data_IF_357412457181
#
_entry.id   IF_357412457181
#
_cell.length_a   1.000
_cell.length_b   1.000
_cell.length_c   1.000
_cell.angle_alpha   90.00
_cell.angle_beta   90.00
_cell.angle_gamma   90.00
#
_symmetry.space_group_name_H-M   'P 1'
#
loop_
_entity.id
_entity.type
_entity.pdbx_description
1 polymer ?
#
# COMPACT_ATOMS: atom_id res chain seq x y z
N UNK A 1 21.64 -24.10 -7.89
CA UNK A 1 20.11 -23.78 -8.08
C UNK A 1 19.13 -25.05 -8.30
N UNK A 2 19.17 -25.91 -9.23
CA UNK A 2 18.37 -26.98 -9.04
C UNK A 2 18.33 -27.59 -7.71
N UNK A 3 19.26 -27.75 -7.28
CA UNK A 3 20.05 -28.55 -5.67
C UNK A 3 19.49 -27.41 -4.40
N UNK A 4 19.55 -26.22 -4.73
CA UNK A 4 19.30 -25.18 -3.85
C UNK A 4 17.46 -25.16 -3.78
N UNK A 5 17.57 -25.47 -4.89
CA UNK A 5 15.63 -25.32 -4.75
C UNK A 5 14.51 -26.65 -4.08
N UNK A 6 16.02 -27.48 -3.92
CA UNK A 6 15.10 -29.07 -3.62
C UNK A 6 15.67 -28.79 -1.99
N UNK A 7 16.53 -28.19 -1.89
CA UNK A 7 16.69 -27.74 -0.34
C UNK A 7 15.48 -27.27 0.41
N UNK A 8 15.51 -25.71 -0.19
CA UNK A 8 14.37 -24.74 0.17
C UNK A 8 13.24 -25.45 0.35
N UNK A 9 12.69 -26.05 -0.50
CA UNK A 9 11.68 -27.25 -0.36
C UNK A 9 11.11 -28.01 0.70
N UNK A 10 12.49 -28.36 1.10
CA UNK A 10 12.41 -29.61 2.53
C UNK A 10 12.44 -28.61 3.98
N UNK A 11 13.09 -27.51 3.76
CA UNK A 11 13.22 -26.85 4.86
C UNK A 11 11.43 -26.40 5.17
N UNK A 12 10.50 -25.80 4.13
CA UNK A 12 9.30 -25.08 4.51
C UNK A 12 8.68 -25.90 4.63
N UNK A 13 8.80 -27.54 3.89
CA UNK A 13 8.22 -28.49 4.75
C UNK A 13 8.18 -28.95 6.00
N UNK A 14 9.05 -28.83 7.03
CA UNK A 14 10.08 -28.62 7.87
C UNK A 14 8.99 -27.84 8.73
N UNK A 15 9.10 -26.48 8.26
CA UNK A 15 8.64 -25.08 9.01
C UNK A 15 6.79 -25.27 8.93
N UNK A 16 6.35 -25.94 7.69
CA UNK A 16 5.10 -26.09 8.03
C UNK A 16 4.61 -27.32 9.26
N UNK A 17 5.55 -28.24 9.64
CA UNK A 17 5.24 -29.04 10.47
C UNK A 17 4.89 -28.20 11.55
N UNK A 18 5.94 -27.32 11.60
CA UNK A 18 6.17 -26.80 13.24
C UNK A 18 4.90 -25.35 13.38
N UNK A 19 4.83 -24.71 12.24
CA UNK A 19 3.86 -23.58 12.38
C UNK A 19 2.45 -24.77 13.02
N UNK A 20 1.95 -23.67 14.40
CA UNK A 20 0.27 -23.57 14.70
C UNK A 20 -0.82 -22.46 13.97
N UNK A 21 -0.18 -21.40 13.71
CA UNK A 21 -1.32 -20.46 13.38
C UNK A 21 -1.63 -20.95 11.95
N UNK A 22 -3.01 -20.85 11.77
CA UNK A 22 -3.71 -21.25 10.26
C UNK A 22 -3.29 -20.32 8.93
N UNK A 23 -3.11 -18.51 9.50
CA UNK A 23 -2.70 -17.45 8.60
C UNK A 23 -1.21 -18.18 7.95
N UNK A 24 -0.17 -18.43 9.35
CA UNK A 24 1.28 -19.06 8.69
C UNK A 24 1.15 -19.99 8.15
N UNK A 25 0.31 -21.15 8.55
CA UNK A 25 0.30 -22.48 7.60
C UNK A 25 -0.12 -22.12 6.34
N UNK A 26 -1.10 -21.33 5.74
CA UNK A 26 -1.67 -20.96 4.43
C UNK A 26 0.07 -20.14 3.62
N UNK A 27 0.60 -19.43 4.30
CA UNK A 27 1.56 -18.79 3.99
C UNK A 27 2.62 -19.71 3.56
N UNK A 28 2.82 -20.60 4.28
CA UNK A 28 4.11 -22.07 4.01
C UNK A 28 3.85 -22.63 2.96
N UNK A 29 2.15 -22.85 2.96
CA UNK A 29 1.79 -24.15 2.37
C UNK A 29 1.77 -23.37 0.45
N UNK A 30 0.94 -22.09 0.22
CA UNK A 30 1.09 -21.62 -1.16
C UNK A 30 2.73 -21.58 -1.16
N UNK A 31 3.62 -20.89 -0.64
CA UNK A 31 4.88 -20.70 -1.07
C UNK A 31 5.45 -22.53 -1.50
N UNK A 32 5.41 -23.33 -0.71
CA UNK A 32 5.65 -24.83 -0.82
C UNK A 32 5.27 -24.89 -2.74
N UNK A 33 3.69 -24.81 -2.67
CA UNK A 33 2.86 -24.77 -3.52
C UNK A 33 3.83 -24.21 -5.70
N UNK A 34 4.22 -22.90 -5.05
CA UNK A 34 4.72 -21.83 -6.08
C UNK A 34 5.89 -22.38 -6.42
N UNK A 35 7.12 -23.17 -5.42
CA UNK A 35 8.43 -23.59 -5.71
C UNK A 35 8.10 -25.34 -6.62
N UNK A 36 7.29 -25.79 -5.84
CA UNK A 36 7.32 -27.26 -6.33
C UNK A 36 6.52 -27.12 -7.92
N UNK A 37 5.92 -26.12 -8.92
CA UNK A 37 5.44 -25.64 -10.03
C UNK A 37 6.90 -25.44 -10.60
N UNK A 38 7.70 -24.34 -9.75
CA UNK A 38 8.95 -23.88 -10.50
C UNK A 38 10.11 -24.71 -10.97
N UNK A 39 9.78 -26.19 -9.83
CA UNK A 39 10.70 -27.32 -10.16
C UNK A 39 10.33 -28.02 -11.04
N UNK A 40 8.88 -28.56 -11.37
CA UNK A 40 8.22 -28.89 -12.81
C UNK A 40 8.59 -28.76 -14.20
N UNK A 41 8.21 -27.29 -13.89
CA UNK A 41 8.73 -26.38 -15.20
C UNK A 41 10.01 -26.69 -15.62
N UNK A 42 10.98 -26.73 -15.06
CA UNK A 42 12.45 -26.78 -15.22
C UNK A 42 13.02 -28.24 -15.48
N UNK A 43 12.27 -29.77 -15.04
CA UNK A 43 12.21 -30.86 -15.41
C UNK A 43 11.91 -30.77 -16.87
N UNK A 44 10.90 -30.80 -17.51
CA UNK A 44 10.25 -30.29 -18.67
C UNK A 44 10.92 -29.96 -19.70
N UNK A 45 12.10 -29.80 -19.86
CA UNK A 45 12.75 -29.37 -21.10
C UNK A 45 13.43 -29.95 -22.35
N UNK A 46 12.79 -31.26 -22.01
CA UNK A 46 13.31 -32.68 -23.38
C UNK A 46 12.12 -33.88 -23.62
N UNK A 47 11.55 -33.33 -24.25
CA UNK A 47 10.93 -34.00 -25.57
C UNK A 47 10.19 -32.98 -26.29
N UNK A 48 10.89 -33.06 -27.48
CA UNK A 48 9.98 -33.45 -29.02
C UNK A 48 8.46 -32.33 -29.76
N UNK A 49 9.20 -31.81 -30.32
CA UNK A 49 8.32 -31.07 -31.37
C UNK A 49 8.43 -32.05 -32.66
N UNK A 50 7.52 -32.28 -33.77
CA UNK A 50 7.26 -31.48 -34.31
C UNK A 50 5.94 -31.32 -35.01
N UNK A 51 5.14 -30.87 -36.00
CA UNK A 51 5.11 -29.97 -37.10
C UNK A 51 3.71 -28.47 -37.65
N UNK A 52 4.25 -27.38 -38.23
CA UNK A 52 3.24 -26.62 -38.52
C UNK A 52 2.26 -26.67 -39.43
N UNK A 53 1.30 -26.20 -39.90
CA UNK A 53 0.90 -25.64 -40.97
C UNK A 53 0.12 -24.51 -41.57
N UNK A 54 0.67 -23.93 -42.59
CA UNK A 54 0.25 -22.56 -42.95
C UNK A 54 -1.12 -21.93 -43.49
N UNK A 55 -1.17 -20.89 -43.66
CA UNK A 55 -2.00 -19.98 -44.86
C UNK A 55 -3.44 -19.50 -44.47
N UNK A 56 -4.00 -18.38 -44.96
CA UNK A 56 -3.63 -17.22 -45.23
C UNK A 56 -4.12 -16.09 -45.14
N UNK A 57 -3.72 -14.65 -45.47
CA UNK A 57 -3.85 -13.23 -45.24
C UNK A 57 -4.48 -13.50 -47.04
N UNK A 58 -5.43 -12.72 -47.21
CA UNK A 58 -5.27 -10.88 -47.94
C UNK A 58 -6.26 -9.88 -47.26
N UNK A 59 -5.65 -8.65 -46.96
CA UNK A 59 -6.29 -7.51 -46.49
C UNK A 59 -7.13 -6.40 -47.77
N UNK A 60 -7.67 -5.09 -47.65
CA UNK A 60 -7.86 -4.39 -46.14
C UNK A 60 -9.36 -3.96 -46.20
N UNK A 61 -9.50 -2.95 -44.71
CA UNK A 61 -9.23 -1.33 -45.34
C UNK A 61 -9.60 -0.83 -43.32
N UNK A 62 -8.80 -0.16 -43.29
CA UNK A 62 -9.02 1.08 -42.23
C UNK A 62 -9.43 1.17 -40.99
N UNK A 63 -8.62 2.15 -40.17
CA UNK A 63 -9.14 3.25 -39.13
C UNK A 63 -9.33 2.77 -37.72
N UNK A 64 -8.55 3.42 -36.71
CA UNK A 64 -8.74 3.71 -35.70
C UNK A 64 -8.13 2.65 -34.61
N UNK A 65 -6.66 2.77 -33.85
CA UNK A 65 -6.21 3.15 -32.76
C UNK A 65 -7.03 3.02 -31.64
N UNK A 66 -7.18 1.80 -31.07
CA UNK A 66 -6.09 2.41 -29.62
C UNK A 66 -6.06 0.53 -28.84
N UNK A 67 -4.98 0.49 -29.10
CA UNK A 67 -4.02 -0.85 -28.35
C UNK A 67 -4.35 -1.14 -27.08
N UNK A 68 -4.87 -2.92 -27.10
CA UNK A 68 -4.54 -3.54 -26.21
C UNK A 68 -4.60 -3.38 -24.67
N UNK A 69 -5.88 -4.06 -23.86
CA UNK A 69 -6.05 -4.54 -22.88
C UNK A 69 -4.72 -5.37 -22.86
N UNK A 70 -4.22 -5.15 -22.14
CA UNK A 70 -2.86 -5.47 -21.47
C UNK A 70 -3.01 -6.18 -20.26
N UNK A 71 -3.13 -7.99 -19.99
CA UNK A 71 -3.26 -8.65 -19.13
C UNK A 71 -3.02 -7.89 -18.06
N UNK A 72 -3.94 -8.46 -17.24
CA UNK A 72 -3.42 -7.50 -15.18
C UNK A 72 -2.22 -8.34 -15.03
N UNK A 73 -1.12 -7.65 -15.14
CA UNK A 73 0.54 -7.68 -14.68
C UNK A 73 0.36 -7.56 -13.48
N UNK A 74 0.08 -8.29 -12.14
CA UNK A 74 0.04 -8.24 -10.69
C UNK A 74 1.09 -7.72 -10.39
N UNK A 75 0.41 -5.96 -10.24
CA UNK A 75 1.81 -4.76 -9.54
C UNK A 75 1.47 -5.21 -8.11
N UNK A 76 2.85 -5.70 -7.95
CA UNK A 76 3.20 -6.08 -6.48
C UNK A 76 3.76 -4.70 -6.51
N UNK A 77 2.91 -3.97 -5.20
CA UNK A 77 3.31 -2.64 -4.10
C UNK A 77 5.10 -3.20 -3.82
N UNK A 78 5.84 -2.28 -3.65
CA UNK A 78 7.14 -2.45 -3.52
C UNK A 78 7.36 -2.62 -1.88
N UNK A 79 7.33 -3.72 -1.29
CA UNK A 79 6.91 -3.39 0.37
C UNK A 79 7.87 -3.38 1.71
N UNK A 80 9.06 -3.66 0.71
CA UNK A 80 10.83 -3.29 1.28
C UNK A 80 11.01 -1.99 0.69
N UNK A 81 11.35 -0.74 1.30
CA UNK A 81 11.87 0.18 0.38
C UNK A 81 12.78 1.34 1.74
N UNK A 82 13.50 1.95 1.61
CA UNK A 82 14.36 2.24 2.56
C UNK A 82 14.50 3.79 1.88
N UNK A 83 14.37 4.79 3.03
CA UNK A 83 14.46 6.87 2.62
C UNK A 83 15.26 7.21 3.71
N UNK A 84 16.12 8.01 3.04
CA UNK A 84 17.11 9.28 3.83
C UNK A 84 16.65 10.33 2.88
N UNK A 85 17.05 11.67 4.05
CA UNK A 85 17.12 12.77 3.24
C UNK A 85 18.56 13.57 3.85
N UNK A 86 18.51 14.66 2.93
CA UNK A 86 19.43 15.83 3.42
C UNK A 86 18.38 16.86 3.34
N UNK A 87 19.33 17.89 3.63
CA UNK A 87 18.09 19.99 3.55
C UNK A 87 17.48 20.08 2.57
N UNK A 88 18.06 19.49 1.25
CA UNK A 88 16.97 19.94 -0.18
C UNK A 88 16.55 19.16 -0.52
N UNK A 89 16.81 17.45 -0.43
CA UNK A 89 16.71 16.38 -1.28
C UNK A 89 16.27 15.23 -0.59
N UNK A 90 15.25 13.90 -0.92
CA UNK A 90 14.76 12.97 -0.09
C UNK A 90 15.01 11.82 -1.25
N UNK A 91 15.76 10.53 -0.59
CA UNK A 91 16.44 9.47 -1.44
C UNK A 91 15.74 8.15 -0.90
N UNK A 92 15.66 7.96 -1.96
CA UNK A 92 14.30 6.85 -1.89
C UNK A 92 15.17 5.53 -2.54
N UNK A 93 15.10 4.43 -1.58
CA UNK A 93 16.51 2.75 -2.31
C UNK A 93 15.14 1.85 -2.18
N UNK A 94 15.25 1.60 -3.24
CA UNK A 94 14.06 0.44 -3.64
C UNK A 94 15.47 -1.07 -4.23
N UNK A 95 15.22 -1.82 -2.85
CA UNK A 95 16.25 -3.03 -3.39
C UNK A 95 15.27 -3.70 -4.43
N UNK A 96 15.59 -3.69 -5.23
CA UNK A 96 15.57 -4.22 -6.91
C UNK A 96 16.83 -4.64 -7.58
N UNK A 97 16.73 -5.77 -8.26
CA UNK A 97 17.88 -6.36 -8.82
C UNK A 97 17.36 -6.58 -10.28
N UNK A 98 18.40 -6.59 -11.58
CA UNK A 98 18.00 -6.63 -12.94
C UNK A 98 16.87 -5.45 -13.34
N UNK A 99 16.71 -4.32 -12.92
CA UNK A 99 15.74 -3.47 -13.27
C UNK A 99 16.67 -2.69 -14.51
N UNK A 100 15.96 -2.52 -15.50
CA UNK A 100 16.42 -1.97 -16.72
C UNK A 100 15.95 -0.70 -16.57
N UNK A 101 16.38 0.68 -17.07
CA UNK A 101 16.28 1.93 -17.17
C UNK A 101 14.98 1.93 -18.23
N UNK A 102 15.23 1.65 -19.65
CA UNK A 102 13.91 1.77 -20.38
C UNK A 102 12.36 1.25 -20.17
N UNK A 103 12.60 0.19 -19.07
CA UNK A 103 10.99 -0.20 -18.49
C UNK A 103 10.89 0.37 -17.37
N UNK A 104 11.29 1.61 -16.91
CA UNK A 104 10.91 2.60 -15.77
C UNK A 104 10.02 3.27 -16.02
N UNK A 105 8.78 3.67 -15.56
CA UNK A 105 7.98 4.79 -15.73
C UNK A 105 8.05 5.36 -14.54
N UNK A 106 8.81 6.51 -14.47
CA UNK A 106 8.55 7.42 -13.80
C UNK A 106 7.55 8.79 -13.93
N UNK A 107 6.74 9.28 -12.64
CA UNK A 107 5.53 9.79 -12.94
C UNK A 107 6.20 10.99 -11.24
N UNK A 108 5.99 12.39 -11.33
CA UNK A 108 6.74 12.90 -10.29
C UNK A 108 5.39 14.52 -10.54
N UNK A 109 4.75 14.45 -9.54
CA UNK A 109 3.83 15.32 -9.12
C UNK A 109 4.11 16.20 -7.70
N UNK A 110 4.28 17.90 -7.95
CA UNK A 110 4.53 18.32 -6.32
C UNK A 110 4.24 17.65 -4.88
N UNK A 111 2.75 16.68 -4.73
CA UNK A 111 2.92 15.82 -3.27
C UNK A 111 2.68 14.77 -3.63
N UNK A 112 2.81 14.11 -4.90
CA UNK A 112 3.18 12.73 -5.02
C UNK A 112 4.39 12.27 -6.03
N UNK A 113 4.42 11.09 -5.64
CA UNK A 113 5.27 10.29 -7.20
C UNK A 113 4.57 8.63 -7.64
N UNK A 114 5.21 8.43 -8.65
CA UNK A 114 4.39 6.92 -8.85
C UNK A 114 5.84 6.51 -9.88
N UNK A 115 6.48 5.70 -9.29
CA UNK A 115 7.38 4.43 -10.45
C UNK A 115 7.33 3.62 -10.43
N UNK A 116 7.19 2.84 -11.90
CA UNK A 116 6.52 1.83 -12.18
C UNK A 116 7.95 1.25 -13.26
N UNK A 117 8.38 -0.25 -12.56
CA UNK A 117 9.42 -1.15 -12.75
C UNK A 117 8.49 -2.58 -13.71
N UNK A 118 8.90 -2.11 -14.79
CA UNK A 118 7.94 -3.58 -15.53
C UNK A 118 9.22 -4.77 -15.90
N UNK A 119 8.66 -5.83 -16.02
CA UNK A 119 9.73 -6.85 -16.43
C UNK A 119 10.98 -6.99 -15.33
N UNK A 120 10.75 -7.23 -14.30
CA UNK A 120 11.61 -7.59 -13.33
C UNK A 120 11.76 -8.80 -12.83
N UNK A 121 12.48 -9.49 -13.53
CA UNK A 121 12.86 -10.83 -12.63
C UNK A 121 11.02 -11.71 -13.29
N UNK A 122 10.97 -11.06 -14.41
CA UNK A 122 9.32 -11.46 -14.77
C UNK A 122 8.05 -11.17 -14.00
N UNK A 123 8.39 -9.79 -13.12
CA UNK A 123 7.23 -9.35 -12.11
C UNK A 123 7.08 -8.22 -12.60
N UNK A 124 6.22 -7.18 -12.27
CA UNK A 124 6.24 -5.99 -12.14
C UNK A 124 6.10 -4.89 -10.89
N UNK A 125 7.06 -4.17 -10.96
CA UNK A 125 6.48 -3.68 -9.35
C UNK A 125 6.18 -2.08 -9.64
N UNK A 126 5.98 -1.57 -8.51
CA UNK A 126 5.62 -0.45 -8.33
C UNK A 126 5.57 0.58 -6.73
N UNK A 127 6.46 1.52 -6.89
CA UNK A 127 6.98 2.22 -5.61
C UNK A 127 6.09 3.47 -6.02
N UNK A 128 5.00 3.69 -5.42
CA UNK A 128 4.45 4.89 -5.29
C UNK A 128 4.19 5.72 -3.72
N UNK A 129 3.79 7.23 -4.01
CA UNK A 129 3.36 7.69 -2.80
C UNK A 129 2.67 8.41 -3.30
N UNK A 130 0.92 8.31 -2.66
CA UNK A 130 0.04 9.40 -3.07
C UNK A 130 -0.14 10.43 -2.80
N UNK A 131 0.57 10.83 -1.55
CA UNK A 131 0.47 12.08 -0.54
C UNK A 131 1.87 12.34 0.08
N UNK A 132 2.71 12.89 -0.37
CA UNK A 132 4.09 13.51 0.57
C UNK A 132 4.05 14.08 1.43
N UNK A 133 4.91 14.52 2.45
CA UNK A 133 4.82 15.07 3.35
C UNK A 133 4.87 16.78 3.19
N UNK A 134 5.80 17.13 2.07
CA UNK A 134 5.72 18.46 1.69
C UNK A 134 6.36 18.29 0.16
N UNK A 135 5.40 19.51 -0.49
CA UNK A 135 6.06 19.68 -1.78
C UNK A 135 7.48 19.44 -2.07
N UNK A 136 7.31 18.92 -3.62
CA UNK A 136 9.07 18.69 -4.06
C UNK A 136 8.60 19.30 -5.34
N UNK A 137 9.66 19.54 -6.20
CA UNK A 137 10.06 20.10 -7.59
C UNK A 137 10.28 18.73 -8.51
N UNK A 138 9.24 18.62 -9.28
CA UNK A 138 9.22 17.54 -10.14
C UNK A 138 9.66 17.28 -11.32
N UNK A 139 10.54 18.38 -11.83
CA UNK A 139 11.48 18.83 -12.53
C UNK A 139 13.14 18.31 -12.77
N UNK A 140 13.29 18.22 -11.33
CA UNK A 140 14.48 18.07 -10.83
C UNK A 140 14.69 16.60 -10.10
N UNK A 141 13.55 16.02 -10.06
CA UNK A 141 13.67 14.32 -9.77
C UNK A 141 14.01 13.58 -10.30
N UNK A 142 14.63 12.47 -9.63
CA UNK A 142 15.38 11.96 -11.04
C UNK A 142 15.54 10.16 -10.39
N UNK A 143 15.63 9.32 -11.31
CA UNK A 143 15.54 8.16 -10.73
C UNK A 143 17.04 7.27 -11.88
N UNK A 144 17.99 6.82 -10.55
CA UNK A 144 19.33 6.02 -10.89
C UNK A 144 18.70 4.53 -10.46
N UNK A 145 19.03 3.82 -11.47
CA UNK A 145 19.54 2.88 -10.99
C UNK A 145 20.71 2.08 -10.99
N UNK A 146 20.79 1.06 -10.25
CA UNK A 146 22.09 0.32 -9.89
C UNK A 146 21.76 -0.95 -10.16
N UNK A 147 22.79 -1.99 -10.09
CA UNK A 147 22.70 -3.37 -10.02
C UNK A 147 21.85 -4.14 -9.31
N UNK A 148 21.87 -3.78 -7.98
CA UNK A 148 21.15 -4.04 -6.86
C UNK A 148 20.03 -3.74 -6.28
N UNK A 149 19.99 -2.38 -6.59
CA UNK A 149 18.95 -1.46 -6.10
C UNK A 149 18.57 0.03 -7.03
N UNK A 150 17.63 0.35 -7.26
CA UNK A 150 16.84 2.00 -7.38
C UNK A 150 17.38 2.81 -6.46
N UNK A 151 17.37 4.07 -6.75
CA UNK A 151 18.08 5.30 -6.17
C UNK A 151 16.75 6.54 -6.61
N UNK A 152 15.52 6.70 -5.71
CA UNK A 152 14.68 7.91 -6.60
C UNK A 152 14.93 9.02 -5.67
N UNK A 153 15.72 9.78 -6.30
CA UNK A 153 16.37 11.32 -5.74
C UNK A 153 14.81 12.65 -5.91
N UNK A 154 14.17 12.97 -5.03
CA UNK A 154 13.14 13.56 -4.50
C UNK A 154 13.56 15.22 -4.61
N UNK A 155 13.49 15.95 -5.20
CA UNK A 155 14.04 17.80 -4.90
C UNK A 155 13.03 18.28 -4.30
N UNK A 156 13.69 18.57 -2.52
CA UNK A 156 12.58 19.33 -1.76
C UNK A 156 12.00 21.02 -2.60
N UNK A 157 10.91 21.44 -2.41
CA UNK A 157 10.26 22.77 -2.58
C UNK A 157 10.78 23.41 -2.03
N UNK A 158 10.56 22.96 -0.30
CA UNK A 158 11.16 24.18 0.62
C UNK A 158 12.66 23.07 1.46
N UNK A 159 13.33 23.79 1.83
CA UNK A 159 14.59 23.48 2.41
C UNK A 159 14.06 22.66 4.11
N UNK A 160 14.52 22.18 4.48
CA UNK A 160 14.03 21.12 5.86
C UNK A 160 13.71 19.99 5.98
N UNK A 161 13.21 19.36 7.18
CA UNK A 161 13.33 17.95 7.71
C UNK A 161 11.77 17.71 7.17
N UNK A 162 11.76 16.29 6.70
CA UNK A 162 10.61 15.50 6.82
C UNK A 162 10.32 14.95 8.05
N UNK A 163 9.64 14.93 8.71
CA UNK A 163 9.60 13.84 10.00
C UNK A 163 8.97 12.54 9.46
N UNK A 164 8.47 12.49 8.21
CA UNK A 164 7.75 11.15 7.65
C UNK A 164 8.01 11.49 6.02
N UNK A 165 7.78 10.29 5.03
CA UNK A 165 7.66 10.35 4.16
C UNK A 165 6.18 10.73 3.36
N UNK A 166 5.52 10.10 4.17
CA UNK A 166 4.40 10.02 3.78
C UNK A 166 3.80 11.38 4.71
N UNK A 167 3.10 11.87 4.46
CA UNK A 167 1.89 13.05 5.22
C UNK A 167 0.96 12.25 6.27
N UNK A 168 0.99 12.27 7.44
CA UNK A 168 -0.06 11.51 7.69
C UNK A 168 -1.36 12.52 8.26
N UNK A 169 -2.20 12.08 6.85
CA UNK A 169 -3.18 12.43 7.04
C UNK A 169 -4.29 11.94 8.33
N UNK A 170 -4.20 12.22 9.47
CA UNK A 170 -5.12 11.74 10.31
C UNK A 170 -6.49 11.43 9.92
N UNK A 171 -6.28 9.90 9.65
CA UNK A 171 -7.73 9.39 9.32
C UNK A 171 -9.04 9.16 10.48
N UNK A 172 -8.75 10.13 11.24
CA UNK A 172 -9.46 10.75 12.67
C UNK A 172 -9.62 11.84 13.22
N UNK A 173 -9.82 12.19 11.66
CA UNK A 173 -10.60 14.25 11.91
C UNK A 173 -12.21 13.84 11.30
N UNK A 174 -13.27 13.45 12.82
CA UNK A 174 -14.27 13.85 12.08
C UNK A 174 -14.23 15.21 12.03
N UNK A 175 -15.30 16.16 11.46
CA UNK A 175 -15.56 17.29 10.63
C UNK A 175 -15.66 17.91 11.78
N UNK A 176 -14.53 18.94 12.55
CA UNK A 176 -14.82 19.69 13.33
C UNK A 176 -15.26 20.83 12.67
N UNK A 177 -16.29 20.59 12.05
CA UNK A 177 -17.10 22.22 11.38
C UNK A 177 -16.79 23.20 12.28
N UNK A 178 -15.41 24.53 12.14
CA UNK A 178 -15.01 25.52 13.16
C UNK A 178 -16.66 26.18 12.73
N UNK A 179 -17.66 26.16 13.57
CA UNK A 179 -18.26 27.15 14.17
C UNK A 179 -19.80 26.35 14.73
N UNK A 180 -19.45 25.26 15.45
CA UNK A 180 -20.44 25.23 16.33
C UNK A 180 -19.99 24.99 17.72
N UNK A 181 -20.64 25.88 18.64
CA UNK A 181 -20.39 26.24 20.11
C UNK A 181 -19.99 24.79 20.61
N UNK A 182 -18.73 25.27 21.69
CA UNK A 182 -18.11 23.89 22.47
C UNK A 182 -19.53 22.92 23.58
N UNK A 183 -20.60 23.42 23.73
CA UNK A 183 -22.12 22.86 23.65
C UNK A 183 -22.80 22.71 23.14
N UNK A 184 -22.75 22.93 21.93
CA UNK A 184 -23.73 21.61 20.92
C UNK A 184 -22.70 20.91 20.54
N UNK A 185 -21.28 21.13 20.52
CA UNK A 185 -20.56 19.87 19.70
C UNK A 185 -20.48 18.50 20.83
N UNK A 186 -20.83 18.96 22.22
CA UNK A 186 -20.34 17.82 23.14
C UNK A 186 -22.33 17.15 22.90
N UNK A 187 -23.24 18.00 22.45
CA UNK A 187 -24.91 17.31 22.06
C UNK A 187 -24.75 16.57 21.27
N UNK A 188 -24.10 16.98 19.98
CA UNK A 188 -24.05 16.20 18.84
C UNK A 188 -23.06 15.17 18.85
N UNK A 189 -22.23 14.76 19.53
CA UNK A 189 -21.33 13.43 19.96
C UNK A 189 -21.83 12.84 20.40
N UNK A 190 -22.85 13.43 22.17
CA UNK A 190 -24.10 12.71 22.69
C UNK A 190 -25.00 11.76 22.07
N UNK A 191 -25.32 12.58 20.97
CA UNK A 191 -26.98 12.34 20.30
C UNK A 191 -26.16 11.23 19.22
N UNK A 192 -25.08 11.07 18.30
CA UNK A 192 -24.65 9.98 17.82
C UNK A 192 -24.26 8.72 18.52
N UNK A 193 -23.47 8.85 20.01
CA UNK A 193 -23.19 7.83 20.34
C UNK A 193 -24.33 6.97 21.06
N UNK A 194 -25.70 7.75 20.83
CA UNK A 194 -27.04 7.28 21.36
C UNK A 194 -27.75 6.96 19.85
N UNK A 195 -27.09 6.72 18.95
CA UNK A 195 -27.86 6.70 18.09
C UNK A 195 -26.79 4.77 17.42
N UNK A 196 -25.61 4.93 17.83
CA UNK A 196 -25.11 4.11 17.05
C UNK A 196 -24.54 3.48 18.18
N UNK A 197 -25.30 3.36 19.42
CA UNK A 197 -24.42 2.27 20.86
C UNK A 197 -25.43 1.48 20.57
N UNK A 198 -25.37 0.68 21.53
CA UNK A 198 -26.09 -0.51 22.26
C UNK A 198 -27.17 -0.01 23.24
N UNK A 199 -28.21 -0.89 23.51
CA UNK A 199 -28.80 -0.48 24.58
C UNK A 199 -28.07 0.04 26.00
N UNK A 200 -27.35 -0.88 26.33
CA UNK A 200 -26.89 -0.23 28.10
C UNK A 200 -25.96 1.04 27.94
N UNK A 201 -25.06 0.83 26.87
CA UNK A 201 -24.66 2.53 26.35
C UNK A 201 -25.27 3.73 26.41
N UNK A 202 -26.76 3.55 26.04
CA UNK A 202 -27.83 4.45 25.62
C UNK A 202 -28.41 4.53 27.51
N UNK A 203 -28.45 3.38 27.83
CA UNK A 203 -29.17 3.81 29.27
C UNK A 203 -28.09 4.10 29.72
N UNK A 204 -26.81 4.14 29.90
CA UNK A 204 -25.59 4.40 30.87
C UNK A 204 -25.04 5.98 30.33
N UNK A 205 -25.58 6.49 29.17
CA UNK A 205 -25.52 8.29 28.59
C UNK A 205 -27.21 8.68 29.23
N UNK A 206 -27.92 8.11 29.44
CA UNK A 206 -29.15 8.76 29.39
C UNK A 206 -29.32 8.52 31.63
N UNK A 207 -28.65 7.86 31.99
CA UNK A 207 -28.24 7.77 33.48
C UNK A 207 -27.32 9.03 33.63
N UNK A 208 -26.22 9.51 33.29
CA UNK A 208 -25.29 10.59 33.05
C UNK A 208 -26.20 11.73 32.89
N UNK A 209 -27.14 12.01 31.85
CA UNK A 209 -27.60 13.16 31.77
C UNK A 209 -28.66 13.11 32.86
N UNK A 210 -29.27 12.22 33.73
CA UNK A 210 -30.14 12.88 34.57
C UNK A 210 -29.72 12.80 35.79
N UNK A 211 -28.41 12.37 36.16
CA UNK A 211 -27.49 12.58 37.31
C UNK A 211 -27.08 13.87 37.14
N UNK A 212 -26.16 14.59 35.87
CA UNK A 212 -25.94 15.93 35.83
C UNK A 212 -26.78 17.11 35.83
N UNK A 213 -28.22 16.96 35.50
CA UNK A 213 -29.54 17.67 35.85
C UNK A 213 -29.66 17.57 37.18
N UNK A 214 -29.75 16.69 37.61
CA UNK A 214 -30.38 16.72 39.35
C UNK A 214 -28.62 17.20 40.71
N UNK A 215 -27.69 17.24 39.88
CA UNK A 215 -27.18 18.04 40.83
C UNK A 215 -27.09 19.55 40.46
N UNK A 216 -26.94 19.66 39.46
CA UNK A 216 -27.51 21.05 39.37
C UNK A 216 -29.01 21.63 39.71
N UNK A 217 -29.68 20.96 40.33
CA UNK A 217 -31.27 21.45 40.96
C UNK A 217 -30.85 21.24 41.88
N UNK A 218 -30.00 20.36 42.65
CA UNK A 218 -30.14 20.24 44.42
C UNK A 218 -29.27 21.60 44.75
N UNK A 219 -27.94 21.70 43.87
CA UNK A 219 -27.05 22.94 44.38
C UNK A 219 -27.65 24.59 43.87
N UNK A 220 -28.78 24.30 42.99
CA UNK A 220 -29.48 25.02 43.16
C UNK A 220 -30.79 25.61 44.22
N UNK A 221 -31.22 24.64 44.83
CA UNK A 221 -31.81 24.55 46.09
C UNK A 221 -31.60 25.01 47.33
N UNK A 222 -30.03 24.69 47.47
CA UNK A 222 -29.01 24.63 48.48
C UNK A 222 -28.80 26.12 48.86
N UNK A 223 -28.35 26.81 47.65
CA UNK A 223 -28.22 28.59 47.41
C UNK A 223 -29.71 29.09 47.92
N UNK A 224 -30.37 28.83 48.18
CA UNK A 224 -31.91 29.18 48.89
C UNK A 224 -31.99 29.33 50.28
N UNK A 225 -31.20 28.69 50.78
CA UNK A 225 -31.45 28.21 52.28
C UNK A 225 -30.38 29.34 53.37
#
# INVERSE_FOLDING_TARGET
MAEELALDLEELRQLHSSAKRPRILSLISSEIRSLEKLQASKEDGNAAAPPPTASKIPTPISTSVKASINPALNCVSVSSFSWDQDMDKVKIYVFLEGVEQEKIQSYFKPMSFDVKFHDVKGKNYRCAVPKLNKEIVPEKCKVVVKPTRVIITLFKASKGDWPDLYSKEDKLKPNLDKEQDPMAGIMDLMKNMYEEGDDEMKRTIAKAWTDARSVKAEDALKSYR
#
